data_IF_711642606870
#
_entry.id   IF_711642606870
#
_cell.length_a   1.000
_cell.length_b   1.000
_cell.length_c   1.000
_cell.angle_alpha   90.00
_cell.angle_beta   90.00
_cell.angle_gamma   90.00
#
_symmetry.space_group_name_H-M   'P 1'
#
loop_
_entity.id
_entity.type
_entity.pdbx_description
1 polymer ?
#
# COMPACT_ATOMS: atom_id res chain seq x y z
N UNK A 1 6.25 -39.62 1.36
CA UNK A 1 6.91 -38.37 0.73
C UNK A 1 6.69 -37.11 1.14
N UNK A 2 5.49 -36.60 1.65
CA UNK A 2 4.70 -35.76 1.98
C UNK A 2 4.98 -35.20 3.59
N UNK A 3 6.04 -35.69 4.30
CA UNK A 3 6.47 -35.17 5.92
C UNK A 3 7.24 -34.07 6.04
N UNK A 4 8.37 -34.21 4.66
CA UNK A 4 9.13 -32.74 4.79
C UNK A 4 8.90 -31.65 4.34
N UNK A 5 8.07 -31.17 3.73
CA UNK A 5 7.60 -30.18 3.10
C UNK A 5 6.58 -29.28 3.86
N UNK A 6 5.99 -30.12 5.08
CA UNK A 6 4.93 -29.28 5.86
C UNK A 6 6.11 -28.69 7.55
N UNK A 7 7.07 -29.74 7.16
CA UNK A 7 7.56 -28.97 8.59
C UNK A 7 8.58 -27.97 7.94
N UNK A 8 9.00 -28.02 6.92
CA UNK A 8 9.68 -26.60 5.95
C UNK A 8 9.33 -25.11 6.11
N UNK A 9 7.29 -25.82 5.86
CA UNK A 9 6.51 -24.00 5.71
C UNK A 9 6.26 -24.23 7.47
N UNK A 10 5.96 -25.00 8.46
CA UNK A 10 5.55 -24.97 9.72
C UNK A 10 7.18 -24.01 10.35
N UNK A 11 8.52 -24.34 9.80
CA UNK A 11 9.92 -23.98 10.59
C UNK A 11 9.66 -22.46 10.09
N UNK A 12 9.68 -21.80 8.58
CA UNK A 12 9.46 -20.64 8.15
C UNK A 12 7.96 -19.79 9.03
N UNK A 13 6.76 -20.37 8.76
CA UNK A 13 5.91 -19.63 9.73
C UNK A 13 6.54 -19.17 11.62
N UNK A 14 6.89 -20.33 11.45
CA UNK A 14 8.06 -19.85 13.24
C UNK A 14 9.11 -18.85 13.71
N UNK A 15 9.39 -18.92 12.21
CA UNK A 15 11.16 -18.06 12.65
C UNK A 15 10.50 -16.97 12.38
N UNK A 16 9.23 -16.67 10.87
CA UNK A 16 9.02 -15.25 10.53
C UNK A 16 7.96 -14.87 11.81
N UNK A 17 7.17 -15.17 12.52
CA UNK A 17 6.51 -15.04 13.93
C UNK A 17 7.53 -14.50 14.96
N UNK A 18 8.51 -15.38 15.43
CA UNK A 18 9.57 -14.99 15.96
C UNK A 18 10.36 -13.42 15.64
N UNK A 19 10.80 -13.69 14.59
CA UNK A 19 11.21 -12.44 14.06
C UNK A 19 10.28 -11.17 14.23
N UNK A 20 9.25 -11.04 13.84
CA UNK A 20 8.26 -10.32 13.99
C UNK A 20 7.81 -9.95 15.63
N UNK A 21 7.79 -10.79 16.67
CA UNK A 21 7.37 -10.50 17.91
C UNK A 21 9.00 -9.74 18.29
N UNK A 22 9.95 -9.91 17.75
CA UNK A 22 11.39 -9.60 18.08
C UNK A 22 11.28 -8.42 17.88
N UNK A 23 10.91 -7.85 16.33
CA UNK A 23 10.55 -6.48 15.70
C UNK A 23 9.95 -5.41 16.91
N UNK A 24 8.54 -5.99 17.32
CA UNK A 24 7.29 -5.42 17.55
C UNK A 24 8.01 -4.84 19.13
N UNK A 25 9.05 -6.07 19.75
CA UNK A 25 9.41 -5.54 20.90
C UNK A 25 10.32 -4.56 21.03
N UNK A 26 10.97 -4.65 19.96
CA UNK A 26 12.42 -3.50 19.63
C UNK A 26 11.83 -2.56 19.62
N UNK A 27 10.95 -2.27 18.57
CA UNK A 27 9.88 -1.14 18.11
C UNK A 27 9.19 -0.23 19.88
N UNK A 28 8.71 -1.04 20.47
CA UNK A 28 8.65 -0.55 21.72
C UNK A 28 9.67 -0.30 22.52
N UNK A 29 10.97 -0.75 22.33
CA UNK A 29 11.87 0.30 23.28
C UNK A 29 12.77 1.40 22.58
N UNK A 30 12.46 1.63 21.32
CA UNK A 30 13.09 2.43 20.58
C UNK A 30 11.86 4.06 20.27
N UNK A 31 11.20 3.83 21.08
CA UNK A 31 9.78 4.75 21.77
C UNK A 31 10.88 5.52 22.56
N UNK A 32 11.63 6.33 22.33
CA UNK A 32 12.20 7.67 23.38
C UNK A 32 10.88 8.42 23.45
N UNK A 33 10.31 8.89 24.78
CA UNK A 33 9.75 9.97 24.87
C UNK A 33 10.39 11.07 25.22
N UNK A 34 10.47 12.18 24.00
CA UNK A 34 10.99 13.59 24.24
C UNK A 34 10.35 14.74 23.29
N UNK A 35 10.45 16.08 24.08
CA UNK A 35 9.34 16.61 24.03
C UNK A 35 9.19 17.69 23.06
N UNK A 36 7.99 17.93 23.33
CA UNK A 36 7.03 19.19 22.16
C UNK A 36 8.30 19.67 20.96
N UNK A 37 7.61 20.16 20.35
CA UNK A 37 7.54 20.71 18.94
C UNK A 37 7.91 19.95 17.62
N UNK A 38 7.17 19.83 16.29
CA UNK A 38 6.43 19.24 14.87
C UNK A 38 6.06 17.97 14.85
N UNK A 39 5.10 17.88 14.36
CA UNK A 39 4.19 16.87 13.94
C UNK A 39 4.25 16.65 12.66
N UNK A 40 5.59 15.57 12.69
CA UNK A 40 5.57 14.25 11.95
C UNK A 40 5.45 12.94 11.93
N UNK A 41 4.22 11.87 12.65
CA UNK A 41 3.41 11.16 13.06
C UNK A 41 2.14 10.94 12.21
N UNK A 42 3.13 10.37 10.91
CA UNK A 42 1.15 9.50 10.06
C UNK A 42 1.37 8.16 9.95
N UNK A 43 2.19 7.57 10.63
CA UNK A 43 2.07 5.80 10.94
C UNK A 43 2.52 5.63 12.08
N UNK A 44 2.18 6.35 12.98
CA UNK A 44 2.18 5.62 14.71
C UNK A 44 0.30 5.93 14.57
N UNK A 45 -0.29 6.29 14.44
CA UNK A 45 -1.71 6.68 14.93
C UNK A 45 -2.69 5.79 14.64
N UNK A 46 -2.44 4.48 14.17
CA UNK A 46 -2.96 3.49 14.37
C UNK A 46 -3.30 2.27 15.06
N UNK A 47 -2.73 2.52 16.72
CA UNK A 47 -2.52 1.84 17.69
C UNK A 47 -2.29 2.65 18.72
N UNK A 48 -3.36 3.63 18.83
CA UNK A 48 -3.86 3.93 20.82
C UNK A 48 -5.11 4.51 20.63
N UNK A 49 -6.53 3.25 21.04
CA UNK A 49 -6.97 3.54 22.11
C UNK A 49 -7.24 3.89 23.62
N UNK A 50 -7.09 4.76 24.28
CA UNK A 50 -7.39 5.04 25.77
C UNK A 50 -6.44 5.88 26.12
N UNK A 51 -7.46 7.14 26.85
CA UNK A 51 -6.11 7.64 28.19
C UNK A 51 -4.82 8.80 28.04
N UNK A 52 -5.07 9.74 27.97
CA UNK A 52 -5.47 10.52 29.46
C UNK A 52 -5.66 12.14 29.07
N UNK A 53 -6.61 12.68 29.92
CA UNK A 53 -7.05 14.26 30.52
C UNK A 53 -5.90 15.18 30.53
N UNK A 54 -6.35 16.46 30.07
CA UNK A 54 -5.88 17.89 30.64
C UNK A 54 -4.85 18.73 29.66
N UNK A 55 -5.80 19.62 29.07
CA UNK A 55 -6.10 21.19 29.71
C UNK A 55 -7.43 21.72 29.11
N UNK A 56 -8.55 21.92 29.79
CA UNK A 56 -9.38 22.87 29.76
C UNK A 56 -9.59 24.27 28.38
N UNK A 57 -10.66 23.39 27.87
CA UNK A 57 -11.89 23.45 27.22
C UNK A 57 -12.96 23.00 27.72
N UNK A 58 -14.16 23.65 28.31
CA UNK A 58 -15.26 23.18 28.49
C UNK A 58 -16.04 23.35 28.09
N UNK A 59 -15.72 21.80 26.52
CA UNK A 59 -17.14 22.00 25.70
C UNK A 59 -17.99 20.96 26.35
N UNK A 60 -19.31 21.24 25.86
CA UNK A 60 -20.66 19.99 26.71
C UNK A 60 -19.97 18.33 26.31
N UNK A 61 -20.13 17.84 27.16
CA UNK A 61 -20.17 16.26 26.30
C UNK A 61 -21.08 16.26 25.42
N UNK A 62 -20.56 16.28 23.92
CA UNK A 62 -21.11 15.86 22.92
C UNK A 62 -21.64 14.57 22.90
N UNK A 63 -22.13 13.96 22.23
CA UNK A 63 -22.86 12.46 22.76
C UNK A 63 -22.04 12.20 21.37
N UNK A 64 -21.28 10.86 21.88
CA UNK A 64 -20.06 9.92 21.27
C UNK A 64 -21.09 10.04 19.45
N UNK A 65 -22.62 9.80 19.48
CA UNK A 65 -23.13 9.70 18.10
C UNK A 65 -23.18 10.94 17.47
N UNK A 66 -23.31 12.14 17.99
CA UNK A 66 -23.24 14.08 18.08
C UNK A 66 -21.80 14.02 17.31
N UNK A 67 -20.81 13.32 17.45
CA UNK A 67 -19.02 14.08 17.11
C UNK A 67 -19.21 12.97 16.06
N UNK A 68 -19.27 11.38 16.13
CA UNK A 68 -19.64 10.55 15.01
C UNK A 68 -19.87 10.70 13.57
N UNK A 69 -21.27 11.75 13.87
CA UNK A 69 -21.98 12.45 12.74
C UNK A 69 -21.31 13.67 12.10
N UNK A 70 -20.34 14.16 13.29
CA UNK A 70 -19.53 15.62 12.70
C UNK A 70 -18.58 14.85 11.93
N UNK A 71 -17.81 14.21 12.26
CA UNK A 71 -16.55 13.69 11.82
C UNK A 71 -17.48 12.96 10.31
N UNK A 72 -18.23 12.04 10.14
CA UNK A 72 -18.75 11.63 9.01
C UNK A 72 -18.68 12.63 7.93
N UNK A 73 -19.67 13.67 8.25
CA UNK A 73 -20.10 15.19 7.81
C UNK A 73 -18.51 15.74 6.87
N UNK A 74 -17.81 15.82 7.82
CA UNK A 74 -16.37 16.16 7.43
C UNK A 74 -15.76 14.98 5.98
N UNK A 75 -15.55 14.25 6.68
CA UNK A 75 -15.03 13.30 5.59
C UNK A 75 -15.96 13.37 4.28
N UNK A 76 -17.36 13.25 3.88
CA UNK A 76 -18.32 13.57 2.94
C UNK A 76 -17.51 15.23 2.05
N UNK A 77 -17.76 15.98 3.28
CA UNK A 77 -17.31 17.30 2.68
C UNK A 77 -15.54 17.55 2.35
N UNK A 78 -14.85 16.46 2.93
CA UNK A 78 -13.47 16.36 2.35
C UNK A 78 -13.33 15.84 1.20
N UNK A 79 -14.38 14.78 0.95
CA UNK A 79 -14.20 13.91 -0.49
C UNK A 79 -14.42 14.48 -1.37
N UNK A 80 -15.40 15.58 -1.44
CA UNK A 80 -15.47 16.66 -2.95
C UNK A 80 -15.09 17.72 -2.77
N UNK A 81 -13.73 17.80 -1.82
CA UNK A 81 -12.66 18.64 -2.49
C UNK A 81 -11.70 18.43 -3.35
N UNK A 82 -11.61 19.67 -4.44
CA UNK A 82 -10.62 19.03 -5.69
C UNK A 82 -9.50 19.00 -5.42
N UNK A 83 -8.40 19.10 -4.45
CA UNK A 83 -7.29 17.91 -3.75
C UNK A 83 -7.67 16.34 -3.53
N UNK A 84 -8.67 16.45 -2.55
CA UNK A 84 -9.16 14.50 -2.38
C UNK A 84 -9.74 13.94 -3.60
N UNK A 85 -10.52 14.61 -4.59
CA UNK A 85 -11.19 14.21 -5.69
C UNK A 85 -9.66 13.47 -7.03
N UNK A 86 -8.57 14.58 -7.19
CA UNK A 86 -7.39 14.52 -7.69
C UNK A 86 -6.82 13.41 -6.87
N UNK A 87 -6.58 13.29 -5.73
CA UNK A 87 -5.96 12.21 -4.94
C UNK A 87 -6.58 11.14 -5.07
N UNK A 88 -7.59 11.04 -5.12
CA UNK A 88 -8.80 9.84 -4.61
C UNK A 88 -8.71 8.98 -6.40
N UNK A 89 -7.80 8.98 -7.09
CA UNK A 89 -6.92 8.32 -7.95
C UNK A 89 -6.18 7.87 -7.92
N UNK A 90 -5.17 8.45 -6.92
CA UNK A 90 -4.03 7.67 -6.64
C UNK A 90 -4.38 6.61 -5.39
N UNK A 91 -4.99 7.35 -5.03
CA UNK A 91 -5.83 5.78 -3.55
C UNK A 91 -6.72 4.85 -4.13
N UNK A 92 -7.27 5.32 -5.07
CA UNK A 92 -7.61 4.48 -6.06
C UNK A 92 -6.65 2.81 -6.63
N UNK A 93 -5.64 3.80 -7.74
CA UNK A 93 -4.82 2.40 -7.75
C UNK A 93 -3.84 1.67 -6.40
N UNK A 94 -3.72 2.53 -5.48
CA UNK A 94 -3.23 1.58 -4.30
C UNK A 94 -4.14 0.78 -3.64
N UNK A 95 -5.53 1.10 -3.90
CA UNK A 95 -6.32 -0.21 -3.82
C UNK A 95 -6.50 -1.45 -4.78
N UNK A 96 -6.28 -1.18 -6.02
CA UNK A 96 -6.20 -2.13 -6.80
C UNK A 96 -4.99 -2.97 -6.58
N UNK A 97 -4.07 -2.29 -6.64
CA UNK A 97 -2.52 -2.95 -6.47
C UNK A 97 -2.90 -3.89 -4.64
N UNK A 98 -3.21 -3.09 -3.84
CA UNK A 98 -3.50 -3.89 -2.79
C UNK A 98 -4.16 -5.29 -2.86
N UNK A 99 -4.93 -5.25 -3.69
CA UNK A 99 -5.91 -6.66 -3.95
C UNK A 99 -5.33 -7.66 -4.92
N UNK A 100 -4.34 -6.91 -6.08
CA UNK A 100 -3.40 -7.61 -6.62
C UNK A 100 -2.11 -8.32 -6.00
N UNK A 101 -1.34 -8.04 -5.49
CA UNK A 101 -0.24 -8.82 -4.61
C UNK A 101 -0.78 -9.19 -3.60
N UNK A 102 -2.02 -9.29 -2.66
CA UNK A 102 -1.91 -10.15 -1.78
C UNK A 102 -3.02 -10.72 -1.93
N UNK A 103 -3.66 -10.80 -2.85
CA UNK A 103 -4.79 -11.84 -3.10
C UNK A 103 -5.00 -12.32 -4.68
N UNK A 104 -4.76 -11.33 -5.78
CA UNK A 104 -4.63 -12.19 -7.15
C UNK A 104 -3.11 -12.43 -7.57
N UNK A 105 -2.24 -12.50 -7.56
CA UNK A 105 -0.63 -12.59 -7.65
C UNK A 105 -0.31 -13.67 -6.80
N UNK A 106 -0.63 -14.11 -5.41
CA UNK A 106 -0.43 -15.23 -4.87
C UNK A 106 -0.59 -16.26 -5.35
N UNK A 107 -2.42 -16.03 -5.76
CA UNK A 107 -3.02 -17.34 -5.95
C UNK A 107 -2.74 -17.34 -7.50
N UNK A 108 -2.38 -16.30 -8.73
CA UNK A 108 -1.69 -17.00 -9.57
C UNK A 108 -0.35 -17.55 -9.74
N UNK A 109 0.32 -17.68 -8.72
CA UNK A 109 1.57 -18.49 -8.30
C UNK A 109 0.95 -19.83 -8.31
N UNK A 110 0.39 -19.88 -7.48
CA UNK A 110 -0.55 -21.28 -6.86
C UNK A 110 -1.20 -21.96 -7.79
N UNK A 111 -1.47 -21.64 -8.79
CA UNK A 111 -2.41 -22.15 -10.46
C UNK A 111 -1.34 -22.63 -11.44
N UNK A 112 -0.14 -21.93 -10.84
CA UNK A 112 0.78 -22.33 -12.01
C UNK A 112 1.45 -24.14 -11.81
N UNK A 113 0.64 -24.71 -12.73
CA UNK A 113 0.97 -26.12 -12.75
C UNK A 113 3.38 -26.15 -13.15
N UNK A 114 3.06 -25.77 -14.00
CA UNK A 114 4.89 -25.83 -14.08
C UNK A 114 5.59 -25.47 -13.04
N UNK A 115 5.00 -24.51 -11.95
CA UNK A 115 5.98 -24.50 -10.90
C UNK A 115 5.92 -26.20 -10.13
N UNK A 116 5.04 -26.76 -10.41
CA UNK A 116 5.14 -28.35 -9.50
C UNK A 116 4.07 -28.35 -8.28
N UNK A 117 4.54 -29.71 -7.95
CA UNK A 117 3.56 -30.04 -6.76
C UNK A 117 3.02 -29.08 -6.10
N UNK A 118 4.47 -28.39 -5.24
CA UNK A 118 5.20 -27.44 -4.32
C UNK A 118 4.36 -26.32 -4.75
N UNK A 119 3.53 -26.00 -5.94
CA UNK A 119 3.49 -24.65 -5.87
C UNK A 119 1.85 -23.52 -5.04
N UNK A 120 1.41 -24.37 -4.45
CA UNK A 120 0.22 -23.73 -3.60
C UNK A 120 1.09 -23.11 -2.13
N UNK A 121 2.53 -24.01 -1.87
CA UNK A 121 3.73 -23.30 -0.69
C UNK A 121 4.11 -22.17 -0.93
N UNK A 122 4.54 -21.64 -2.61
CA UNK A 122 4.83 -20.87 -3.34
C UNK A 122 3.65 -19.06 -3.17
N UNK A 123 2.65 -19.30 -2.65
CA UNK A 123 1.58 -18.49 -2.40
C UNK A 123 2.23 -17.52 -0.71
N UNK A 124 2.86 -18.28 0.12
CA UNK A 124 2.96 -18.32 1.47
C UNK A 124 4.38 -17.23 1.28
N UNK A 125 5.22 -17.82 0.27
CA UNK A 125 6.69 -17.60 -0.07
C UNK A 125 6.40 -15.94 -0.86
N UNK A 126 5.81 -16.02 -1.65
CA UNK A 126 5.46 -14.91 -2.14
C UNK A 126 4.96 -13.36 -0.87
N UNK A 127 3.98 -13.40 -0.26
CA UNK A 127 3.97 -12.37 0.81
C UNK A 127 4.84 -12.47 1.36
N UNK A 128 5.71 -13.28 1.71
CA UNK A 128 6.98 -12.78 2.76
C UNK A 128 7.95 -12.09 1.79
N UNK A 129 8.29 -12.24 0.17
CA UNK A 129 9.02 -11.56 -0.43
C UNK A 129 8.34 -9.90 -0.69
N UNK A 130 7.05 -10.19 -1.11
CA UNK A 130 6.23 -8.56 -0.84
C UNK A 130 6.92 -7.83 0.65
N UNK A 131 6.20 -8.51 2.27
CA UNK A 131 6.99 -8.04 3.12
C UNK A 131 8.55 -7.84 3.35
N UNK A 132 9.14 -8.37 2.28
CA UNK A 132 10.29 -8.25 2.58
C UNK A 132 10.61 -6.98 1.71
N UNK A 133 10.12 -6.41 0.26
CA UNK A 133 9.75 -5.34 -0.34
C UNK A 133 9.64 -4.47 0.40
N UNK A 134 8.73 -4.51 1.30
CA UNK A 134 7.64 -3.24 2.13
C UNK A 134 8.72 -2.90 3.06
N UNK A 135 9.26 -3.55 3.72
CA UNK A 135 10.50 -3.02 5.02
C UNK A 135 11.82 -2.39 4.13
N UNK A 136 12.41 -2.80 3.09
CA UNK A 136 13.16 -2.23 2.58
C UNK A 136 12.65 -0.71 2.09
N UNK A 137 11.46 -0.72 1.42
CA UNK A 137 11.19 0.61 0.57
C UNK A 137 10.40 1.35 1.23
N UNK A 138 10.03 1.08 2.35
CA UNK A 138 10.12 1.65 3.77
C UNK A 138 11.27 2.66 4.85
N UNK A 139 11.42 0.96 5.35
CA UNK A 139 12.84 1.65 5.72
C UNK A 139 14.14 2.88 4.68
N UNK A 140 14.16 2.51 3.70
CA UNK A 140 15.28 3.26 2.90
C UNK A 140 14.80 4.54 2.40
N UNK A 141 12.96 4.53 1.54
CA UNK A 141 12.62 5.19 1.26
C UNK A 141 11.94 6.53 2.10
N UNK A 142 11.60 6.16 3.35
CA UNK A 142 10.87 7.13 3.76
C UNK A 142 12.19 7.64 4.77
N UNK A 143 13.17 7.02 5.23
CA UNK A 143 14.31 7.78 5.64
C UNK A 143 14.87 8.95 4.76
N UNK A 144 15.11 8.38 3.84
CA UNK A 144 15.67 9.45 2.35
C UNK A 144 14.66 10.86 2.37
N UNK A 145 13.55 10.56 2.51
CA UNK A 145 12.39 11.57 2.79
C UNK A 145 12.65 12.80 3.57
N UNK A 146 13.41 12.53 4.58
CA UNK A 146 13.76 13.38 5.57
C UNK A 146 15.38 14.06 5.82
N UNK A 147 16.14 13.31 4.42
CA UNK A 147 17.55 13.86 4.36
C UNK A 147 17.41 14.42 3.09
N UNK A 148 16.81 14.58 2.12
CA UNK A 148 16.66 14.52 0.75
C UNK A 148 15.72 16.24 0.34
N UNK A 149 16.76 16.81 -0.23
CA UNK A 149 16.37 18.10 -0.84
C UNK A 149 15.27 18.42 -2.33
N UNK A 150 15.12 17.26 -2.63
CA UNK A 150 14.10 16.97 -3.82
C UNK A 150 12.90 16.52 -3.70
N UNK A 151 12.19 16.40 -2.53
CA UNK A 151 11.01 16.49 -2.06
C UNK A 151 10.65 15.24 -2.18
N UNK A 152 9.07 14.55 -2.93
CA UNK A 152 8.32 13.62 -2.99
C UNK A 152 8.22 12.77 -4.21
N UNK A 153 8.05 13.69 -4.86
CA UNK A 153 7.77 13.14 -6.39
C UNK A 153 9.46 12.03 -6.84
N UNK A 154 10.21 12.33 -6.76
CA UNK A 154 11.34 11.17 -7.44
C UNK A 154 11.20 9.76 -6.62
N UNK A 155 10.59 9.78 -5.17
CA UNK A 155 10.32 8.64 -5.16
C UNK A 155 8.92 8.16 -5.39
N UNK A 156 8.04 8.79 -5.48
CA UNK A 156 6.65 8.04 -6.44
C UNK A 156 7.39 7.86 -7.75
N UNK A 157 7.90 7.86 -8.08
CA UNK A 157 8.40 7.64 -9.86
C UNK A 157 9.37 6.18 -9.41
N UNK A 158 9.84 6.37 -8.53
CA UNK A 158 10.72 5.05 -8.25
C UNK A 158 9.81 4.12 -8.03
N UNK A 159 8.34 4.19 -7.37
CA UNK A 159 8.09 2.98 -6.99
C UNK A 159 6.80 2.54 -8.13
N UNK A 160 6.48 3.77 -8.84
CA UNK A 160 5.67 3.60 -10.67
C UNK A 160 6.72 2.95 -11.18
N UNK A 161 7.62 2.79 -11.10
CA UNK A 161 8.77 2.54 -12.64
C UNK A 161 8.93 0.79 -11.71
N UNK A 162 9.51 0.78 -10.89
CA UNK A 162 9.41 -0.53 -10.03
C UNK A 162 8.11 -1.26 -10.04
N UNK A 163 6.75 -0.60 -9.85
CA UNK A 163 5.56 -1.55 -10.74
C UNK A 163 5.76 -2.02 -11.62
N UNK A 164 5.48 -1.27 -12.58
CA UNK A 164 5.53 -1.51 -14.09
C UNK A 164 6.44 -2.39 -14.47
N UNK A 165 8.30 -2.12 -14.13
CA UNK A 165 9.15 -3.61 -14.35
C UNK A 165 8.52 -4.73 -13.64
N UNK A 166 7.39 -4.99 -12.36
CA UNK A 166 7.07 -6.06 -11.88
C UNK A 166 5.78 -6.45 -12.69
N UNK A 167 5.02 -5.56 -13.26
CA UNK A 167 4.21 -6.17 -14.12
C UNK A 167 4.56 -6.78 -15.33
N UNK A 168 5.00 -5.62 -16.00
CA UNK A 168 5.68 -6.50 -17.14
C UNK A 168 6.49 -7.89 -16.80
N UNK A 169 7.35 -8.33 -15.49
CA UNK A 169 7.63 -9.19 -15.60
C UNK A 169 6.96 -10.44 -15.35
N UNK A 170 5.58 -10.23 -14.55
CA UNK A 170 4.67 -10.66 -14.27
C UNK A 170 3.96 -11.44 -15.61
N UNK A 171 3.64 -10.34 -16.63
CA UNK A 171 3.14 -10.69 -17.75
C UNK A 171 3.83 -11.62 -18.82
N UNK A 172 5.38 -11.73 -18.79
CA UNK A 172 6.05 -12.57 -19.51
C UNK A 172 6.08 -13.91 -18.59
N UNK A 173 5.98 -13.79 -17.45
CA UNK A 173 6.46 -15.01 -16.80
C UNK A 173 5.25 -16.00 -15.63
N UNK A 174 4.12 -15.26 -15.64
CA UNK A 174 2.32 -15.98 -15.59
C UNK A 174 1.72 -16.16 -16.49
N UNK A 175 1.07 -17.22 -16.74
CA UNK A 175 0.14 -17.59 -17.25
C UNK A 175 -1.42 -16.43 -17.69
N UNK A 176 -1.72 -16.30 -18.69
CA UNK A 176 -2.60 -15.38 -19.09
C UNK A 176 -4.51 -15.52 -18.12
N UNK A 177 -4.53 -16.89 -18.00
CA UNK A 177 -5.53 -17.19 -16.90
C UNK A 177 -5.44 -18.05 -15.73
N UNK A 178 -4.27 -17.67 -15.35
CA UNK A 178 -4.01 -17.86 -13.74
C UNK A 178 -5.06 -17.58 -12.60
N UNK A 179 -5.58 -16.36 -12.86
CA UNK A 179 -6.18 -15.86 -12.28
C UNK A 179 -7.97 -16.51 -11.96
N UNK A 180 -8.16 -17.08 -12.73
CA UNK A 180 -9.40 -17.76 -13.14
C UNK A 180 -9.01 -19.26 -13.51
N UNK A 181 -8.68 -19.91 -13.21
CA UNK A 181 -7.83 -21.06 -13.60
C UNK A 181 -8.91 -22.40 -12.81
N UNK A 182 -9.07 -23.48 -13.20
CA UNK A 182 -9.86 -24.23 -12.03
C UNK A 182 -8.83 -24.52 -11.18
N UNK A 183 -9.35 -25.32 -9.76
CA UNK A 183 -8.59 -25.96 -8.46
C UNK A 183 -7.24 -26.81 -9.14
N UNK A 184 -7.20 -27.31 -10.41
CA UNK A 184 -5.97 -27.96 -10.47
C UNK A 184 -5.46 -26.84 -11.38
N UNK A 185 -5.50 -25.72 -11.19
CA UNK A 185 -4.31 -25.09 -11.85
C UNK A 185 -4.84 -24.90 -13.14
N UNK A 186 -3.31 -23.73 -14.16
CA UNK A 186 -3.34 -23.87 -15.46
C UNK A 186 -2.19 -24.54 -15.90
N UNK A 187 -2.30 -25.44 -17.46
CA UNK A 187 -1.68 -26.00 -17.83
C UNK A 187 -0.49 -24.84 -19.51
N UNK A 188 -1.17 -23.58 -19.25
CA UNK A 188 -0.96 -22.52 -20.01
C UNK A 188 0.14 -21.80 -19.78
N UNK A 189 1.13 -22.25 -20.78
CA UNK A 189 2.44 -21.28 -20.83
C UNK A 189 1.88 -20.12 -21.14
N UNK A 190 3.46 -19.13 -20.33
CA UNK A 190 3.23 -17.81 -20.56
C UNK A 190 4.76 -17.23 -21.63
N UNK A 191 4.87 -16.08 -22.35
CA UNK A 191 5.72 -16.11 -23.14
C UNK A 191 7.01 -16.61 -23.06
N UNK A 192 7.88 -16.74 -22.01
CA UNK A 192 9.14 -17.25 -21.18
C UNK A 192 8.45 -18.54 -20.56
N UNK A 193 10.00 -19.16 -21.08
CA UNK A 193 9.22 -20.42 -19.38
C UNK A 193 9.48 -19.98 -17.99
N UNK A 194 8.31 -20.37 -17.26
CA UNK A 194 8.33 -20.07 -16.21
C UNK A 194 8.74 -20.36 -15.53
N UNK A 195 9.00 -19.32 -14.13
CA UNK A 195 10.55 -19.16 -13.85
C UNK A 195 10.18 -18.56 -12.09
N UNK A 196 10.18 -19.85 -10.81
CA UNK A 196 9.74 -19.13 -9.76
C UNK A 196 10.68 -18.04 -9.29
N UNK A 197 11.57 -17.85 -9.98
CA UNK A 197 12.68 -17.33 -9.18
C UNK A 197 12.18 -15.37 -9.50
N UNK A 198 11.89 -15.66 -10.65
CA UNK A 198 11.10 -14.45 -11.74
C UNK A 198 9.82 -14.17 -10.66
N UNK A 199 9.22 -14.99 -10.45
CA UNK A 199 7.79 -14.71 -9.51
C UNK A 199 8.11 -14.32 -8.55
N UNK A 200 9.18 -14.62 -7.28
CA UNK A 200 9.04 -14.24 -6.14
C UNK A 200 10.17 -13.04 -5.83
N UNK A 201 11.09 -12.55 -7.29
CA UNK A 201 11.17 -11.15 -7.96
C UNK A 201 10.07 -10.00 -7.75
N UNK A 202 9.25 -10.75 -8.28
CA UNK A 202 7.93 -9.63 -8.52
C UNK A 202 7.68 -9.29 -7.50
N UNK A 203 7.05 -9.89 -6.63
CA UNK A 203 6.07 -10.26 -5.58
C UNK A 203 6.92 -9.37 -4.27
N UNK A 204 8.59 -9.67 -4.16
CA UNK A 204 9.71 -8.23 -3.86
C UNK A 204 9.62 -7.07 -4.77
N UNK A 205 9.72 -6.70 -6.04
CA UNK A 205 9.47 -5.36 -6.31
C UNK A 205 7.75 -4.56 -6.03
N UNK A 206 6.75 -5.81 -6.25
CA UNK A 206 5.34 -4.91 -5.89
C UNK A 206 5.65 -4.60 -4.59
N UNK A 207 5.86 -5.47 -3.06
CA UNK A 207 6.02 -4.91 -2.16
C UNK A 207 6.73 -3.44 -2.23
N UNK A 208 8.21 -3.48 -2.87
CA UNK A 208 8.69 -2.28 -2.86
C UNK A 208 8.47 -1.13 -3.28
N UNK A 209 7.48 -1.47 -4.49
CA UNK A 209 7.24 -0.35 -5.23
C UNK A 209 5.50 0.24 -4.21
N UNK A 210 4.83 -0.65 -3.47
CA UNK A 210 4.06 -0.41 -2.81
C UNK A 210 4.20 0.50 -1.81
N UNK A 211 5.49 0.24 -0.98
CA UNK A 211 5.97 1.28 0.42
C UNK A 211 6.07 2.63 -0.18
N UNK A 212 6.72 2.10 -1.36
CA UNK A 212 7.53 3.94 -2.12
C UNK A 212 6.40 4.70 -2.39
N UNK A 213 5.12 3.92 -3.19
CA UNK A 213 4.35 4.93 -3.52
C UNK A 213 3.26 5.60 -2.48
N UNK A 214 3.05 4.27 -1.71
CA UNK A 214 2.07 4.68 -0.58
C UNK A 214 2.53 5.26 0.87
N UNK A 215 3.60 5.04 1.29
CA UNK A 215 4.56 6.24 1.91
C UNK A 215 4.04 7.57 1.42
N UNK A 216 4.25 7.62 0.32
CA UNK A 216 4.13 9.00 -0.09
C UNK A 216 2.93 9.90 -0.29
N UNK A 217 2.04 9.01 -0.36
CA UNK A 217 0.44 9.27 -0.76
C UNK A 217 -0.33 9.84 0.26
N UNK A 218 0.38 9.09 1.44
CA UNK A 218 -0.06 9.30 3.09
C UNK A 218 0.73 10.18 3.72
N UNK A 219 1.69 10.69 2.89
CA UNK A 219 2.77 11.87 3.22
C UNK A 219 1.90 13.20 2.61
N UNK A 220 1.45 12.83 1.27
CA UNK A 220 0.62 14.06 0.96
C UNK A 220 -0.62 14.49 1.67
N UNK A 221 -1.14 13.67 1.65
CA UNK A 221 -3.06 13.95 2.23
C UNK A 221 -2.64 14.07 3.60
N UNK A 222 -1.53 13.25 4.51
CA UNK A 222 -1.53 14.03 6.33
C UNK A 222 -0.60 15.74 6.18
N UNK A 223 0.05 15.92 4.76
CA UNK A 223 0.05 17.27 4.53
C UNK A 223 -0.75 18.28 4.22
N UNK A 224 -1.60 17.63 3.43
CA UNK A 224 -2.59 18.89 2.63
C UNK A 224 -4.30 19.44 3.79
N UNK A 225 -4.44 17.84 4.48
CA UNK A 225 -5.30 17.81 5.09
C UNK A 225 -4.84 17.72 6.81
N UNK A 226 -4.09 18.45 6.97
CA UNK A 226 -3.28 18.55 8.52
C UNK A 226 -4.00 18.59 10.13
N UNK A 227 -5.16 20.20 9.24
CA UNK A 227 -6.33 20.27 10.58
C UNK A 227 -7.54 19.08 10.64
N UNK A 228 -7.28 18.21 9.64
CA UNK A 228 -8.84 17.56 9.54
C UNK A 228 -7.84 15.85 9.27
N UNK A 229 -7.28 16.08 9.38
CA UNK A 229 -6.50 14.63 8.87
C UNK A 229 -7.32 13.31 9.09
N UNK A 230 -7.81 13.08 10.62
CA UNK A 230 -8.86 12.12 10.49
C UNK A 230 -9.74 11.60 9.76
N UNK A 231 -10.56 12.81 9.62
CA UNK A 231 -12.07 12.53 8.08
C UNK A 231 -10.79 11.94 7.07
N UNK A 232 -9.76 13.12 6.43
CA UNK A 232 -8.72 12.45 5.54
C UNK A 232 -8.22 11.25 5.37
N UNK A 233 -8.06 10.54 6.21
CA UNK A 233 -7.21 9.14 6.25
C UNK A 233 -9.00 8.61 5.98
N UNK A 234 -9.90 9.05 6.92
CA UNK A 234 -11.18 7.97 6.70
C UNK A 234 -11.76 8.28 5.44
N UNK A 235 -11.65 8.82 4.78
CA UNK A 235 -12.11 8.52 2.77
C UNK A 235 -10.78 7.98 2.25
N UNK A 236 -9.41 8.26 2.71
CA UNK A 236 -8.22 7.43 2.19
C UNK A 236 -8.92 5.81 2.27
N UNK A 237 -8.99 5.63 3.54
CA UNK A 237 -9.26 4.29 3.87
C UNK A 237 -10.81 3.82 3.17
N UNK A 238 -11.98 4.44 3.24
CA UNK A 238 -13.19 4.10 2.29
C UNK A 238 -12.58 3.97 0.39
N UNK A 239 -12.02 4.79 -0.25
CA UNK A 239 -11.81 4.99 -1.60
C UNK A 239 -10.69 3.79 -2.21
N UNK A 240 -9.55 3.41 -0.61
CA UNK A 240 -8.43 2.22 -1.32
C UNK A 240 -9.56 0.67 -0.97
N UNK A 241 -10.38 1.08 0.35
CA UNK A 241 -11.51 -0.72 0.37
C UNK A 241 -12.43 -0.81 -0.82
N UNK A 242 -13.10 0.34 -1.69
CA UNK A 242 -13.91 0.30 -2.58
C UNK A 242 -13.19 -0.51 -3.60
N UNK A 243 -12.18 0.48 -4.04
CA UNK A 243 -11.55 0.08 -5.16
C UNK A 243 -10.85 -0.98 -5.04
N UNK A 244 -10.54 -1.71 -3.75
CA UNK A 244 -9.83 -3.11 -3.31
C UNK A 244 -11.02 -4.14 -3.40
N UNK A 245 -12.24 -3.40 -3.14
CA UNK A 245 -13.30 -5.16 -3.30
C UNK A 245 -13.91 -4.67 -4.84
N UNK A 246 -13.87 -3.93 -5.93
CA UNK A 246 -13.68 -3.96 -7.21
C UNK A 246 -13.11 -4.69 -7.78
N UNK A 247 -12.02 -4.60 -7.60
CA UNK A 247 -10.62 -5.10 -7.90
C UNK A 247 -10.82 -6.68 -7.44
N UNK A 248 -10.97 -7.29 -6.04
CA UNK A 248 -11.03 -8.27 -5.95
C UNK A 248 -12.51 -9.10 -6.65
N UNK A 249 -13.68 -8.22 -6.92
CA UNK A 249 -14.94 -8.96 -7.50
C UNK A 249 -14.15 -9.34 -9.08
N UNK A 250 -14.01 -8.58 -9.84
CA UNK A 250 -13.39 -8.04 -11.27
C UNK A 250 -12.45 -9.36 -11.46
N UNK A 251 -11.30 -9.70 -10.22
CA UNK A 251 -10.43 -10.79 -10.85
C UNK A 251 -10.69 -12.10 -10.79
N UNK A 252 -11.87 -12.78 -9.86
CA UNK A 252 -12.53 -13.63 -10.21
C UNK A 252 -13.16 -13.78 -12.30
N UNK A 253 -12.93 -12.40 -12.75
CA UNK A 253 -13.84 -12.66 -14.35
C UNK A 253 -12.99 -12.20 -15.45
N UNK A 254 -12.30 -11.53 -15.25
CA UNK A 254 -10.56 -11.08 -15.46
C UNK A 254 -9.33 -12.04 -15.89
N UNK A 255 -9.14 -12.25 -17.33
CA UNK A 255 -7.30 -12.61 -17.22
C UNK A 255 -6.77 -11.96 -16.64
N UNK A 256 -5.51 -12.20 -16.27
CA UNK A 256 -4.14 -11.87 -16.04
C UNK A 256 -3.65 -10.38 -16.64
N UNK A 257 -3.77 -10.49 -17.79
CA UNK A 257 -3.63 -9.32 -18.80
C UNK A 257 -4.36 -8.16 -18.93
N UNK A 258 -5.60 -8.31 -18.47
CA UNK A 258 -6.36 -7.42 -18.74
C UNK A 258 -6.24 -6.21 -17.20
N UNK A 259 -6.14 -7.14 -15.93
CA UNK A 259 -5.78 -6.79 -15.03
C UNK A 259 -4.44 -5.89 -14.73
N UNK A 260 -3.30 -6.59 -15.26
CA UNK A 260 -2.42 -5.64 -15.07
C UNK A 260 -2.45 -4.55 -16.53
N UNK A 261 -2.93 -4.55 -17.08
CA UNK A 261 -3.22 -3.49 -18.03
C UNK A 261 -4.36 -2.00 -17.29
N UNK A 262 -5.16 -2.63 -16.64
CA UNK A 262 -5.84 -1.59 -15.67
C UNK A 262 -4.61 -0.81 -14.96
N UNK A 263 -3.81 -1.70 -14.12
CA UNK A 263 -2.80 -1.41 -13.19
C UNK A 263 -2.44 -0.37 -13.98
N UNK A 264 -1.38 -0.27 -15.00
CA UNK A 264 -0.67 0.26 -15.18
C UNK A 264 -1.54 1.38 -15.97
N UNK A 265 -2.68 1.73 -16.70
CA UNK A 265 -3.43 2.48 -16.61
C UNK A 265 -3.77 3.68 -15.38
N UNK A 266 -4.16 3.01 -14.33
CA UNK A 266 -4.66 3.45 -13.54
C UNK A 266 -3.42 4.15 -12.64
N UNK A 267 -2.80 3.14 -12.69
CA UNK A 267 -1.10 3.96 -11.79
C UNK A 267 -0.50 4.85 -12.82
N UNK A 268 -0.65 4.92 -14.11
CA UNK A 268 -0.44 6.22 -14.82
C UNK A 268 -0.97 7.52 -14.27
N UNK A 269 -2.43 7.62 -14.29
CA UNK A 269 -3.20 8.00 -14.18
C UNK A 269 -3.33 8.58 -12.71
N UNK A 270 -3.34 7.83 -11.75
CA UNK A 270 -2.97 8.36 -10.27
C UNK A 270 -1.52 9.36 -10.11
N UNK A 271 -0.12 8.87 -10.81
CA UNK A 271 0.44 9.15 -10.39
C UNK A 271 0.82 10.49 -10.88
N UNK A 272 -0.14 10.94 -12.34
CA UNK A 272 -0.24 12.13 -12.83
C UNK A 272 -1.30 13.20 -11.99
N UNK A 273 -2.06 12.79 -11.19
CA UNK A 273 -3.17 13.44 -10.27
C UNK A 273 -1.84 13.42 -8.78
N UNK A 274 -1.62 12.54 -8.61
CA UNK A 274 -0.47 12.47 -7.31
C UNK A 274 0.28 14.15 -7.62
N UNK A 275 1.38 14.28 -9.17
CA UNK A 275 1.99 15.48 -8.99
C UNK A 275 0.98 16.83 -9.50
N UNK A 276 -0.05 16.48 -10.22
CA UNK A 276 -0.76 17.99 -10.00
C UNK A 276 -0.70 18.24 -8.85
N UNK A 277 -1.32 17.60 -7.72
CA UNK A 277 -1.93 17.61 -6.39
C UNK A 277 -0.94 18.14 -5.57
N UNK A 278 0.53 17.75 -6.10
CA UNK A 278 1.86 18.34 -4.99
C UNK A 278 2.12 19.54 -5.90
N UNK A 279 2.03 19.57 -6.81
CA UNK A 279 2.58 21.28 -7.90
C UNK A 279 1.19 22.27 -6.75
N UNK A 280 -0.30 21.84 -6.77
CA UNK A 280 -1.16 22.80 -6.46
C UNK A 280 -0.57 23.14 -4.91
N UNK A 281 -0.24 22.68 -4.24
CA UNK A 281 -0.07 22.49 -2.79
C UNK A 281 1.26 23.58 -2.33
N UNK A 282 2.52 22.80 -3.63
CA UNK A 282 3.26 24.03 -3.65
C UNK A 282 3.44 25.34 -3.99
N UNK A 283 2.54 25.55 -5.18
CA UNK A 283 2.23 27.11 -5.66
C UNK A 283 1.53 27.70 -4.17
N UNK A 284 0.69 27.18 -3.67
CA UNK A 284 -0.24 27.79 -2.48
C UNK A 284 0.12 28.06 -1.79
N UNK A 285 1.96 27.35 -1.41
CA UNK A 285 2.93 27.72 -0.62
C UNK A 285 3.61 28.99 -0.48
N UNK A 286 4.14 28.81 -1.51
CA UNK A 286 4.88 30.12 -2.56
C UNK A 286 4.48 31.40 -2.52
N UNK A 287 2.67 31.53 -2.58
CA UNK A 287 1.85 32.77 -2.68
C UNK A 287 1.36 33.37 -1.12
N UNK A 288 1.83 32.46 -0.17
CA UNK A 288 1.69 32.22 1.31
C UNK A 288 3.16 32.78 1.75
N UNK A 289 4.38 32.39 1.38
CA UNK A 289 5.66 32.93 1.77
C UNK A 289 5.43 34.57 1.33
N UNK A 290 4.76 34.68 0.07
CA UNK A 290 5.28 36.49 -0.41
C UNK A 290 4.64 37.41 0.08
N UNK A 291 2.92 36.86 0.41
CA UNK A 291 1.79 37.72 1.22
C UNK A 291 2.56 38.11 2.87
N UNK A 292 3.64 37.17 3.56
CA UNK A 292 4.17 37.27 4.54
C UNK A 292 4.80 38.26 4.57
N UNK A 293 5.92 39.01 3.43
CA UNK A 293 7.02 39.81 3.54
C UNK A 293 6.54 41.40 2.83
#
# INVERSE_FOLDING_TARGET
>A
MLCFADKDRQTVFITLTVISLVGSFLFFLIQRPDPEVMPSEASESLLQTENSESSSVVVPPQGLGSQALEAFKKAIQLSVTKEMLLLSISIAYTGLELTFYSGVYGTCIGAMTQFGEEAKGLIGLSGIFIGMGEILGGGVFGMLNKCNQFGRNPVVLLGLVTHYVAFYLIFLNIASDAPIAPEGGTHLQSFIKPSVQVALLCSFLLGLGDSCFNTQLLSIVGYTFREDSAPAFAVFKFVQSITAAIAFFYSNYLILHWQLLIMVVVGFLGTLTFFAVEWIVMCNRRDSDYDSI
#
